data_IF_538246010561
#
_entry.id   IF_538246010561
#
_cell.length_a   1.000
_cell.length_b   1.000
_cell.length_c   1.000
_cell.angle_alpha   90.00
_cell.angle_beta   90.00
_cell.angle_gamma   90.00
#
_symmetry.space_group_name_H-M   'P 1'
#
loop_
_entity.id
_entity.type
_entity.pdbx_description
1 polymer ?
#
# COMPACT_ATOMS: atom_id res chain seq x y z
N UNK A 1 -9.54 -9.16 -18.08
CA UNK A 1 -10.72 -9.41 -17.01
C UNK A 1 -10.74 -11.21 -16.41
N UNK A 2 -10.75 -11.83 -17.94
CA UNK A 2 -11.29 -13.48 -17.62
C UNK A 2 -10.62 -13.99 -16.17
N UNK A 3 -9.65 -13.94 -16.06
CA UNK A 3 -9.12 -14.66 -15.04
C UNK A 3 -9.56 -13.88 -13.54
N UNK A 4 -9.99 -12.62 -13.52
CA UNK A 4 -10.89 -12.00 -12.63
C UNK A 4 -12.41 -12.81 -11.91
N UNK A 5 -12.74 -12.80 -13.67
CA UNK A 5 -14.42 -13.50 -13.36
C UNK A 5 -14.24 -15.13 -13.14
N UNK A 6 -12.90 -15.73 -13.13
CA UNK A 6 -12.90 -17.10 -12.27
C UNK A 6 -12.68 -17.18 -11.03
N UNK A 7 -12.37 -16.33 -10.27
CA UNK A 7 -11.72 -15.98 -8.63
C UNK A 7 -13.45 -15.56 -8.08
N UNK A 8 -14.05 -15.09 -9.12
CA UNK A 8 -15.39 -14.43 -8.46
C UNK A 8 -15.01 -13.17 -7.07
N UNK A 9 -13.92 -12.70 -7.44
CA UNK A 9 -13.13 -11.23 -6.20
C UNK A 9 -14.47 -10.37 -6.79
N UNK A 10 -14.98 -9.30 -5.57
CA UNK A 10 -15.17 -8.14 -6.46
C UNK A 10 -14.73 -7.00 -6.69
N UNK A 11 -14.48 -6.05 -7.78
CA UNK A 11 -13.45 -5.23 -8.02
C UNK A 11 -13.97 -4.27 -7.92
N UNK A 12 -13.15 -3.30 -6.86
CA UNK A 12 -13.51 -2.01 -6.22
C UNK A 12 -12.93 -1.08 -7.68
N UNK A 13 -14.36 0.25 -8.27
CA UNK A 13 -13.71 1.02 -8.72
C UNK A 13 -12.17 1.89 -7.80
N UNK A 14 -11.42 1.60 -9.06
CA UNK A 14 -10.23 2.70 -8.66
C UNK A 14 -9.76 3.81 -9.86
N UNK A 15 -9.91 5.16 -9.45
CA UNK A 15 -10.07 6.48 -10.03
C UNK A 15 -7.98 6.59 -11.04
N UNK A 16 -8.27 7.00 -11.99
CA UNK A 16 -7.26 7.19 -12.88
C UNK A 16 -6.21 8.28 -11.83
N UNK A 17 -4.51 7.93 -11.81
CA UNK A 17 -3.89 8.97 -11.00
C UNK A 17 -4.06 9.11 -9.45
N UNK A 18 -5.07 8.14 -9.45
CA UNK A 18 -5.24 8.61 -7.52
C UNK A 18 -4.42 7.57 -7.32
N UNK A 19 -3.45 7.45 -6.69
CA UNK A 19 -2.44 6.86 -5.55
C UNK A 19 -3.02 6.09 -4.41
N UNK A 20 -3.50 4.53 -4.72
CA UNK A 20 -3.96 3.91 -3.77
C UNK A 20 -3.79 4.63 -2.75
N UNK A 21 -4.68 4.72 -1.58
CA UNK A 21 -3.72 5.18 -0.02
C UNK A 21 -2.96 4.12 0.34
N UNK A 22 -4.24 2.60 0.49
CA UNK A 22 -3.67 1.58 1.41
C UNK A 22 -2.52 1.06 0.79
N UNK A 23 -1.87 1.34 -0.72
CA UNK A 23 -0.56 1.15 -1.08
C UNK A 23 0.56 2.25 -1.05
N UNK A 24 -0.03 2.97 -0.79
CA UNK A 24 1.05 4.23 -0.34
C UNK A 24 1.32 3.88 1.36
N UNK A 25 0.15 3.11 1.85
CA UNK A 25 0.76 3.13 3.04
C UNK A 25 1.49 2.06 3.58
N UNK A 26 1.47 0.89 2.67
CA UNK A 26 2.86 0.19 2.60
C UNK A 26 3.52 0.14 1.98
N UNK A 27 4.17 0.66 0.85
CA UNK A 27 5.24 1.42 -0.07
C UNK A 27 6.22 2.50 0.91
N UNK A 28 5.32 3.06 0.89
CA UNK A 28 6.59 4.36 1.63
C UNK A 28 7.41 3.81 3.22
N UNK A 29 6.78 3.09 4.12
CA UNK A 29 7.59 2.64 5.19
C UNK A 29 8.28 1.88 4.73
N UNK A 30 8.18 1.06 3.81
CA UNK A 30 9.02 -0.36 3.20
C UNK A 30 10.36 0.40 2.10
N UNK A 31 10.15 1.78 1.33
CA UNK A 31 10.92 2.48 1.11
C UNK A 31 11.89 2.87 1.64
N UNK A 32 11.40 3.31 3.34
CA UNK A 32 12.28 4.03 4.17
C UNK A 32 12.71 2.85 4.56
N UNK A 33 12.59 1.95 4.87
CA UNK A 33 13.03 0.68 5.65
C UNK A 33 13.87 0.16 4.88
N UNK A 34 14.04 -0.10 3.50
CA UNK A 34 14.85 -0.44 2.33
C UNK A 34 16.07 0.81 2.22
N UNK A 35 15.95 1.97 1.84
CA UNK A 35 16.36 3.05 2.28
C UNK A 35 18.10 3.32 2.26
N UNK A 36 18.02 2.70 3.49
CA UNK A 36 19.66 2.59 3.87
C UNK A 36 20.36 0.87 4.35
N UNK A 37 19.78 0.32 3.66
CA UNK A 37 20.06 -1.38 3.24
C UNK A 37 20.94 -1.51 2.09
N UNK A 38 21.95 -1.71 1.78
CA UNK A 38 22.76 -2.63 0.36
C UNK A 38 22.53 -3.66 0.25
N UNK A 39 21.37 -4.10 -0.52
CA UNK A 39 21.46 -5.59 -0.75
C UNK A 39 22.02 -5.64 -2.46
N UNK A 40 22.65 -6.90 -1.73
CA UNK A 40 23.88 -6.92 -3.23
C UNK A 40 22.74 -7.98 -3.94
N UNK A 41 21.91 -8.76 -3.69
CA UNK A 41 21.56 -10.27 -4.36
C UNK A 41 19.95 -10.39 -4.09
N UNK A 42 19.34 -11.21 -4.60
CA UNK A 42 17.77 -11.49 -4.96
C UNK A 42 17.47 -12.26 -3.72
N UNK A 43 18.42 -12.83 -2.82
CA UNK A 43 18.28 -13.69 -1.11
C UNK A 43 17.99 -12.79 -0.41
N UNK A 44 19.25 -11.64 -0.43
CA UNK A 44 18.91 -10.76 0.52
C UNK A 44 17.64 -9.24 0.82
N UNK A 45 17.53 -9.18 -0.91
CA UNK A 45 16.46 -8.62 -0.98
C UNK A 45 15.14 -9.38 -0.59
N UNK A 46 14.63 -10.92 -0.71
CA UNK A 46 13.01 -11.47 -0.37
C UNK A 46 13.18 -11.85 1.22
N UNK A 47 14.73 -11.86 1.54
CA UNK A 47 14.96 -12.03 3.46
C UNK A 47 14.25 -10.29 4.13
N UNK A 48 14.92 -9.15 3.28
CA UNK A 48 14.64 -7.87 4.07
C UNK A 48 13.28 -7.73 3.38
N UNK A 49 12.75 -8.14 2.54
CA UNK A 49 11.16 -7.62 2.28
C UNK A 49 10.17 -8.44 3.35
N UNK A 50 10.69 -9.76 3.82
CA UNK A 50 10.04 -10.96 4.94
C UNK A 50 9.94 -10.18 6.55
N UNK A 51 11.11 -9.54 6.46
CA UNK A 51 11.58 -9.07 7.95
C UNK A 51 10.75 -7.61 7.92
N UNK A 52 10.37 -7.19 6.88
CA UNK A 52 9.84 -5.70 6.99
C UNK A 52 8.16 -6.26 6.71
N UNK A 53 7.83 -6.85 6.67
CA UNK A 53 6.42 -7.76 6.58
C UNK A 53 6.13 -8.71 8.59
N UNK A 54 7.22 -9.38 8.83
CA UNK A 54 7.35 -9.58 9.84
C UNK A 54 7.21 -8.65 10.72
N UNK A 55 7.49 -7.55 11.03
CA UNK A 55 7.94 -6.42 11.52
C UNK A 55 6.03 -5.86 11.96
N UNK A 56 5.50 -6.00 11.02
CA UNK A 56 4.33 -5.24 11.02
C UNK A 56 3.34 -5.88 12.05
N UNK A 57 2.70 -5.33 12.75
CA UNK A 57 1.12 -6.11 12.87
C UNK A 57 0.09 -6.22 12.68
N UNK A 58 -0.64 -6.67 13.38
CA UNK A 58 -2.44 -6.71 12.68
C UNK A 58 -3.08 -5.56 12.31
N UNK A 59 -2.89 -5.03 13.89
CA UNK A 59 -3.29 -3.67 14.23
C UNK A 59 -3.02 -2.44 13.28
N UNK A 60 -1.47 -2.51 13.21
CA UNK A 60 -0.91 -1.20 12.36
C UNK A 60 -1.83 -1.16 10.90
N UNK A 61 -1.95 -2.54 10.26
CA UNK A 61 -2.28 -3.15 9.01
C UNK A 61 -3.63 -1.86 8.87
N UNK A 62 -4.66 -2.64 9.99
CA UNK A 62 -5.86 -2.36 10.24
C UNK A 62 -6.29 -0.59 10.20
N UNK A 63 -5.18 -0.47 10.96
CA UNK A 63 -5.22 1.69 11.39
C UNK A 63 -5.12 2.06 10.14
N UNK A 64 -3.81 1.64 9.36
CA UNK A 64 -3.38 2.26 7.81
C UNK A 64 -4.57 2.38 7.18
N UNK A 65 -5.07 1.22 7.19
CA UNK A 65 -6.68 0.76 6.02
C UNK A 65 -8.17 2.06 6.47
N UNK A 66 -8.02 2.06 8.01
CA UNK A 66 -9.08 2.83 8.20
C UNK A 66 -8.75 4.27 7.99
N UNK A 67 -7.58 4.82 7.75
CA UNK A 67 -7.13 5.51 7.55
C UNK A 67 -8.05 6.92 6.62
N UNK A 68 -8.98 7.36 7.49
CA UNK A 68 -10.22 8.07 6.80
C UNK A 68 -9.47 9.20 5.08
N UNK A 69 -8.94 8.93 4.24
CA UNK A 69 -8.95 9.54 3.25
C UNK A 69 -9.96 9.84 2.10
N UNK A 70 -10.79 8.96 1.87
CA UNK A 70 -12.07 9.26 1.03
C UNK A 70 -13.17 10.10 1.13
N UNK A 71 -13.01 10.45 2.28
CA UNK A 71 -13.93 11.40 2.86
C UNK A 71 -12.77 12.77 2.25
N UNK A 72 -11.96 13.02 2.65
CA UNK A 72 -11.39 14.31 2.30
C UNK A 72 -10.77 14.10 0.79
N UNK A 73 -11.16 13.48 -0.08
CA UNK A 73 -10.97 13.30 -1.50
C UNK A 73 -12.71 13.76 -1.49
N UNK A 74 -13.88 13.64 -1.23
CA UNK A 74 -14.51 14.21 -1.60
C UNK A 74 -14.84 15.58 -0.88
N UNK A 75 -14.50 16.22 -0.05
CA UNK A 75 -14.42 16.97 0.80
C UNK A 75 -13.39 18.21 -0.45
N UNK A 76 -12.02 17.80 -1.04
CA UNK A 76 -11.34 18.49 -2.10
C UNK A 76 -11.92 18.12 -3.66
N UNK A 77 -12.99 17.62 -3.82
CA UNK A 77 -13.78 17.88 -5.39
C UNK A 77 -12.27 16.99 -5.86
N UNK A 78 -11.94 15.88 -5.36
CA UNK A 78 -10.91 15.22 -6.49
C UNK A 78 -9.70 15.61 -6.35
N UNK A 79 -9.32 16.62 -6.33
CA UNK A 79 -7.88 17.26 -5.80
C UNK A 79 -7.27 16.50 -4.73
N UNK A 80 -5.46 16.31 -4.83
CA UNK A 80 -4.76 16.47 -4.33
C UNK A 80 -4.83 16.90 -3.00
N UNK A 81 -4.35 16.02 -1.73
CA UNK A 81 -3.41 16.96 -0.82
C UNK A 81 -2.68 16.24 -0.10
N UNK A 82 -1.92 17.26 0.44
CA UNK A 82 -0.35 16.55 1.17
C UNK A 82 -1.04 16.65 3.05
N UNK A 83 -0.46 15.72 3.12
CA UNK A 83 -0.51 15.69 4.98
C UNK A 83 0.46 15.90 5.63
#
# INVERSE_FOLDING_TARGET
RAKLKDVRWEVLPHPPYSPYLPVITIILPMSNFLANRNLKNGVEVQTAINSFFESKTQESHKKEMYKLVELRVVELNGDYFIE
#
